data_IF_137447417589
#
_entry.id   IF_137447417589
#
_cell.length_a   1.000
_cell.length_b   1.000
_cell.length_c   1.000
_cell.angle_alpha   90.00
_cell.angle_beta   90.00
_cell.angle_gamma   90.00
#
_symmetry.space_group_name_H-M   'P 1'
#
loop_
_entity.id
_entity.type
_entity.pdbx_description
1 polymer ?
#
# COMPACT_ATOMS: atom_id res chain seq x y z
N UNK A 1 -36.05 5.07 23.82
CA UNK A 1 -35.25 5.54 23.16
C UNK A 1 -35.59 5.05 21.74
N UNK A 2 -35.15 5.81 20.69
CA UNK A 2 -35.05 5.48 18.98
C UNK A 2 -33.75 5.56 18.82
N UNK A 3 -33.13 4.56 18.01
CA UNK A 3 -32.40 4.35 17.61
C UNK A 3 -32.06 3.82 16.21
N UNK A 4 -31.13 4.59 15.21
CA UNK A 4 -30.94 4.14 13.72
C UNK A 4 -30.05 3.01 13.56
N UNK A 5 -30.33 2.06 12.35
CA UNK A 5 -29.34 1.11 12.01
C UNK A 5 -28.98 1.17 10.88
N UNK A 6 -27.73 1.52 10.32
CA UNK A 6 -27.46 1.53 8.96
C UNK A 6 -26.64 0.18 8.78
N UNK A 7 -27.03 -0.89 7.32
CA UNK A 7 -25.88 -1.58 7.25
C UNK A 7 -24.92 -1.10 6.05
N UNK A 8 -23.84 -1.45 6.00
CA UNK A 8 -23.27 -1.21 4.75
C UNK A 8 -22.09 -2.54 4.46
N UNK A 9 -22.21 -2.69 3.03
CA UNK A 9 -20.69 -3.34 2.70
C UNK A 9 -19.77 -2.27 2.13
N UNK A 10 -18.52 -3.27 2.17
CA UNK A 10 -17.58 -2.50 1.13
C UNK A 10 -16.86 -3.21 0.20
N UNK A 11 -16.88 -2.80 -1.26
CA UNK A 11 -17.09 -3.69 -2.26
C UNK A 11 -15.70 -3.20 -3.46
N UNK A 12 -15.09 -4.19 -3.98
CA UNK A 12 -14.01 -3.94 -4.73
C UNK A 12 -14.84 -3.03 -6.15
N UNK A 13 -13.86 -2.18 -6.36
CA UNK A 13 -14.48 -1.61 -7.71
C UNK A 13 -13.35 -0.72 -8.57
N UNK A 14 -12.39 -1.99 -8.74
CA UNK A 14 -10.91 -1.22 -9.10
C UNK A 14 -11.45 -0.95 -10.64
N UNK A 15 -12.11 -1.13 -11.16
CA UNK A 15 -12.69 -1.01 -13.24
C UNK A 15 -12.77 0.63 -12.74
N UNK A 16 -13.70 0.82 -11.68
CA UNK A 16 -14.12 2.43 -11.40
C UNK A 16 -12.73 3.60 -11.24
N UNK A 17 -12.99 4.54 -12.15
CA UNK A 17 -12.01 5.87 -12.13
C UNK A 17 -12.64 6.87 -11.07
N UNK A 18 -11.96 7.15 -10.15
CA UNK A 18 -12.81 8.51 -9.38
C UNK A 18 -12.11 9.52 -9.53
N UNK A 19 -12.55 10.90 -10.19
CA UNK A 19 -11.54 11.83 -10.15
C UNK A 19 -12.22 12.72 -9.20
N UNK A 20 -11.48 13.37 -8.13
CA UNK A 20 -12.01 14.11 -7.58
C UNK A 20 -12.79 15.48 -8.08
N UNK A 21 -13.74 16.02 -7.86
CA UNK A 21 -14.10 17.30 -8.07
C UNK A 21 -13.79 18.34 -7.13
N UNK A 22 -12.72 19.18 -7.24
CA UNK A 22 -12.19 19.89 -6.41
C UNK A 22 -10.65 20.01 -5.60
N UNK A 23 -10.77 20.82 -5.47
CA UNK A 23 -9.26 21.51 -4.43
C UNK A 23 -8.63 20.88 -3.26
N UNK A 24 -10.49 20.72 -2.45
CA UNK A 24 -10.26 20.43 -1.05
C UNK A 24 -10.70 18.93 -0.72
N UNK A 25 -10.15 18.48 -0.45
CA UNK A 25 -10.84 16.77 -0.03
C UNK A 25 -11.78 17.04 1.12
N UNK A 26 -13.08 17.05 0.47
CA UNK A 26 -13.87 17.22 1.94
C UNK A 26 -14.95 16.40 2.05
N UNK A 27 -15.16 15.48 3.18
CA UNK A 27 -15.95 14.51 3.31
C UNK A 27 -16.82 14.64 4.86
N UNK A 28 -18.05 14.48 4.55
CA UNK A 28 -18.93 14.99 5.43
C UNK A 28 -19.21 16.61 5.67
N UNK A 29 -18.85 17.27 4.17
CA UNK A 29 -18.95 18.99 4.65
C UNK A 29 -17.52 19.46 5.74
N UNK A 30 -17.07 18.49 6.31
CA UNK A 30 -15.62 18.68 6.95
C UNK A 30 -14.23 18.48 6.09
N UNK A 31 -13.25 19.48 6.28
CA UNK A 31 -11.94 18.44 5.66
C UNK A 31 -11.36 18.00 6.15
N UNK A 32 -10.96 16.82 5.31
CA UNK A 32 -10.23 15.58 6.09
C UNK A 32 -8.93 16.02 6.68
N UNK A 33 -8.49 15.99 8.06
CA UNK A 33 -7.17 16.54 8.60
C UNK A 33 -6.21 14.59 8.45
N UNK A 34 -5.99 14.87 7.70
CA UNK A 34 -5.51 13.41 7.54
C UNK A 34 -3.59 14.05 8.07
N UNK A 35 -2.40 12.84 8.41
CA UNK A 35 -1.33 13.64 9.26
C UNK A 35 -0.77 13.83 7.76
N UNK A 36 -0.41 13.31 6.57
CA UNK A 36 0.56 13.43 4.82
C UNK A 36 -0.35 14.48 4.57
N UNK A 37 0.12 15.79 3.96
CA UNK A 37 -0.47 16.21 2.41
C UNK A 37 -0.46 15.60 1.46
N UNK A 38 0.51 14.95 1.44
CA UNK A 38 0.59 13.84 0.02
C UNK A 38 -0.51 12.93 0.15
N UNK A 39 -0.82 12.14 1.02
CA UNK A 39 -1.90 11.51 1.31
C UNK A 39 -3.18 11.64 0.64
N UNK A 40 -3.39 13.01 1.11
CA UNK A 40 -4.78 13.85 0.43
C UNK A 40 -4.83 13.58 -0.79
N UNK A 41 -3.87 14.45 -1.89
CA UNK A 41 -3.06 13.77 -3.01
C UNK A 41 -3.49 12.82 -3.61
N UNK A 42 -3.47 11.80 -2.86
CA UNK A 42 -3.66 10.92 -3.38
C UNK A 42 -4.94 9.80 -3.24
N UNK A 43 -5.85 10.52 -2.53
CA UNK A 43 -7.22 9.96 -1.61
C UNK A 43 -8.15 10.78 -3.14
N UNK A 44 -9.05 10.33 -4.03
CA UNK A 44 -10.19 10.53 -4.36
C UNK A 44 -11.27 9.95 -3.77
N UNK A 45 -12.55 11.26 -3.41
CA UNK A 45 -14.36 10.43 -2.75
C UNK A 45 -15.33 10.92 -3.81
N UNK A 46 -15.73 10.58 -3.80
CA UNK A 46 -17.03 10.71 -4.46
C UNK A 46 -18.43 10.16 -3.91
N UNK A 47 -19.00 10.71 -3.16
CA UNK A 47 -20.18 10.58 -2.02
C UNK A 47 -21.43 10.18 -3.79
N UNK A 48 -22.28 9.35 -3.25
CA UNK A 48 -23.31 9.26 -4.17
C UNK A 48 -24.26 10.17 -3.42
N UNK A 49 -24.82 11.29 -4.81
CA UNK A 49 -25.81 12.40 -4.18
C UNK A 49 -27.25 11.88 -5.08
N UNK A 50 -27.61 11.39 -3.69
CA UNK A 50 -29.13 11.06 -4.01
C UNK A 50 -29.95 11.81 -2.96
N UNK A 51 -30.05 12.62 -3.69
CA UNK A 51 -31.64 13.22 -3.25
C UNK A 51 -31.47 14.03 -1.48
N UNK A 52 -31.89 14.89 -1.41
CA UNK A 52 -32.20 15.63 -0.37
C UNK A 52 -33.56 15.13 -0.46
N UNK A 53 -34.46 14.46 0.69
CA UNK A 53 -35.97 14.08 0.77
C UNK A 53 -35.89 14.71 2.11
N UNK A 54 -35.90 15.97 2.51
CA UNK A 54 -36.30 16.40 3.80
C UNK A 54 -35.16 16.64 4.47
N UNK A 55 -35.57 16.94 5.86
CA UNK A 55 -34.36 17.34 7.05
C UNK A 55 -33.39 16.21 7.47
N UNK A 56 -33.69 15.03 6.80
CA UNK A 56 -33.12 13.58 7.00
C UNK A 56 -31.87 13.00 6.24
N UNK A 57 -30.73 13.27 6.47
CA UNK A 57 -28.91 13.16 6.11
C UNK A 57 -29.60 11.42 5.61
N UNK A 58 -29.65 10.96 5.16
CA UNK A 58 -29.90 9.54 4.62
C UNK A 58 -28.53 9.29 4.38
N UNK A 59 -27.67 8.32 4.75
CA UNK A 59 -26.73 7.68 4.75
C UNK A 59 -26.46 6.91 3.04
N UNK A 60 -25.86 7.56 2.54
CA UNK A 60 -25.70 6.95 1.38
C UNK A 60 -24.15 6.89 1.37
N UNK A 61 -24.14 5.74 0.42
CA UNK A 61 -23.01 5.03 0.40
C UNK A 61 -21.75 6.25 0.03
N UNK A 62 -20.12 5.88 -1.12
CA UNK A 62 -19.65 6.49 -1.11
C UNK A 62 -18.52 5.81 -1.97
N UNK A 63 -17.82 6.35 -2.94
CA UNK A 63 -17.01 5.40 -3.33
C UNK A 63 -15.06 5.95 -3.11
N UNK A 64 -14.73 5.82 -2.93
CA UNK A 64 -13.18 6.08 -3.04
C UNK A 64 -12.08 5.43 -3.62
N UNK A 65 -11.56 6.09 -3.97
CA UNK A 65 -9.98 5.69 -4.39
C UNK A 65 -8.89 6.44 -4.14
N UNK A 66 -7.98 5.44 -3.11
CA UNK A 66 -6.56 5.27 -2.45
C UNK A 66 -5.24 4.70 -3.19
N UNK A 67 -4.51 5.63 -3.55
CA UNK A 67 -3.00 5.66 -3.95
C UNK A 67 -3.34 6.08 -5.61
N UNK A 68 -4.17 7.01 -5.68
CA UNK A 68 -4.20 7.44 -6.76
C UNK A 68 -2.81 7.92 -7.57
N UNK A 69 -2.71 7.87 -8.83
CA UNK A 69 -1.80 7.07 -9.62
C UNK A 69 -0.67 6.49 -9.41
N UNK A 70 -0.73 5.51 -8.54
CA UNK A 70 -0.13 4.22 -8.40
C UNK A 70 -0.59 2.72 -9.02
N UNK A 71 0.45 2.30 -9.33
CA UNK A 71 -0.55 0.67 -10.38
C UNK A 71 -1.04 0.36 -9.27
N UNK A 72 -0.84 0.15 -7.82
CA UNK A 72 -1.55 -0.05 -6.45
C UNK A 72 -2.74 0.77 -6.26
N UNK A 73 -2.66 1.51 -7.04
CA UNK A 73 -4.46 2.13 -6.78
C UNK A 73 -5.57 1.21 -5.86
N UNK A 74 -6.11 1.35 -5.28
CA UNK A 74 -7.47 0.78 -4.89
C UNK A 74 -8.47 1.53 -5.00
N UNK A 75 -9.80 0.94 -5.73
CA UNK A 75 -10.88 1.53 -5.69
C UNK A 75 -12.42 0.88 -4.96
N UNK A 76 -12.33 1.61 -3.89
CA UNK A 76 -13.29 0.61 -3.28
C UNK A 76 -14.77 1.75 -3.05
N UNK A 77 -16.01 0.86 -2.97
CA UNK A 77 -17.19 1.26 -2.60
C UNK A 77 -17.89 0.98 -1.23
N UNK A 78 -18.15 1.78 -0.44
CA UNK A 78 -19.14 1.19 0.58
C UNK A 78 -20.92 1.67 -0.03
N UNK A 79 -21.61 1.18 0.24
CA UNK A 79 -23.18 0.41 -0.15
C UNK A 79 -23.92 0.66 1.03
N UNK A 80 -24.58 1.44 1.00
CA UNK A 80 -25.95 0.42 2.26
C UNK A 80 -26.72 -0.47 1.95
N UNK A 81 -27.16 -1.33 2.72
CA UNK A 81 -27.67 -2.25 2.73
C UNK A 81 -29.02 -2.26 2.99
N UNK A 82 -30.29 -2.19 2.90
CA UNK A 82 -31.77 -2.57 3.87
C UNK A 82 -31.00 -3.78 4.52
N UNK A 83 -31.99 -4.23 5.89
CA UNK A 83 -31.65 -4.96 6.62
C UNK A 83 -32.43 -6.55 6.54
N UNK A 84 -32.51 -6.78 5.58
CA UNK A 84 -32.81 -8.27 5.22
C UNK A 84 -31.68 -9.04 4.91
N UNK A 85 -31.10 -9.64 6.73
CA UNK A 85 -30.15 -10.20 6.75
C UNK A 85 -30.58 -11.35 6.36
N UNK A 86 -31.76 -12.09 5.93
CA UNK A 86 -32.62 -13.65 6.14
C UNK A 86 -32.34 -13.50 3.95
N UNK A 87 -31.97 -12.73 3.56
CA UNK A 87 -31.81 -12.84 2.03
C UNK A 87 -30.96 -12.85 1.12
N UNK A 88 -29.36 -12.84 1.79
CA UNK A 88 -27.95 -12.52 1.14
C UNK A 88 -27.77 -13.82 0.47
N UNK A 89 -27.96 -14.40 -0.80
CA UNK A 89 -27.92 -15.42 -1.31
C UNK A 89 -25.98 -16.00 -1.03
N UNK A 90 -25.47 -16.85 -0.70
CA UNK A 90 -24.27 -16.93 -0.32
C UNK A 90 -23.16 -16.83 -1.49
N UNK A 91 -23.50 -16.44 -2.78
CA UNK A 91 -22.72 -15.80 -3.56
C UNK A 91 -22.15 -14.86 -3.69
N UNK A 92 -23.17 -13.83 -2.93
CA UNK A 92 -23.46 -11.95 -2.40
C UNK A 92 -22.19 -11.98 -1.72
N UNK A 93 -22.09 -12.66 -0.99
CA UNK A 93 -21.78 -12.21 0.31
C UNK A 93 -19.79 -12.45 0.18
N UNK A 94 -19.99 -13.45 -0.22
CA UNK A 94 -18.25 -13.48 -0.86
C UNK A 94 -17.86 -12.34 -1.91
N UNK A 95 -18.23 -11.34 -2.50
CA UNK A 95 -17.95 -9.90 -2.70
C UNK A 95 -17.73 -9.57 -2.26
N UNK A 96 -17.60 -9.41 -1.18
CA UNK A 96 -18.06 -7.72 0.13
C UNK A 96 -16.44 -7.85 1.03
N UNK A 97 -15.82 -7.30 0.84
CA UNK A 97 -14.71 -7.23 1.33
C UNK A 97 -14.88 -6.89 3.12
N UNK A 98 -15.61 -6.09 3.23
CA UNK A 98 -16.02 -5.93 4.82
C UNK A 98 -17.02 -5.31 5.06
N UNK A 99 -18.12 -5.51 6.16
CA UNK A 99 -19.58 -4.50 6.64
C UNK A 99 -19.21 -3.99 8.02
N UNK A 100 -19.97 -3.16 7.19
CA UNK A 100 -20.37 -2.12 8.93
C UNK A 100 -21.78 -2.29 9.47
N UNK A 101 -21.78 -2.10 10.58
CA UNK A 101 -22.78 -1.20 11.22
C UNK A 101 -22.75 -0.75 12.27
N UNK A 102 -23.97 0.45 11.45
CA UNK A 102 -23.81 1.72 12.64
C UNK A 102 -25.05 1.91 13.16
N UNK A 103 -24.60 1.66 14.88
CA UNK A 103 -26.09 2.57 15.44
C UNK A 103 -25.85 3.85 16.14
N UNK A 104 -26.63 4.53 15.26
CA UNK A 104 -26.45 6.05 16.03
C UNK A 104 -27.91 6.30 16.59
N UNK A 105 -28.04 7.14 17.76
CA UNK A 105 -29.36 7.55 18.50
C UNK A 105 -30.28 8.48 18.06
N UNK A 106 -31.58 8.77 17.85
CA UNK A 106 -31.89 9.52 17.18
C UNK A 106 -32.26 10.79 18.15
N UNK A 107 -31.89 11.26 19.49
CA UNK A 107 -32.55 11.77 20.42
C UNK A 107 -31.36 12.91 20.63
N UNK A 108 -31.23 14.48 20.71
CA UNK A 108 -30.00 14.79 21.10
C UNK A 108 -30.30 14.94 22.61
N UNK A 109 -30.93 15.04 23.22
CA UNK A 109 -30.96 15.09 24.22
C UNK A 109 -30.07 14.39 25.38
N UNK A 110 -29.95 14.71 26.97
CA UNK A 110 -28.47 13.93 27.28
C UNK A 110 -29.32 12.66 27.78
N UNK A 111 -30.66 12.90 28.04
CA UNK A 111 -31.77 11.68 28.48
C UNK A 111 -31.33 10.47 27.64
N UNK A 112 -31.25 11.42 26.18
CA UNK A 112 -30.99 10.18 25.22
C UNK A 112 -30.01 9.50 24.95
N UNK A 113 -29.13 9.42 25.54
CA UNK A 113 -27.33 9.05 25.19
C UNK A 113 -27.45 7.13 25.42
N UNK A 114 -27.16 6.42 24.33
CA UNK A 114 -27.23 5.08 24.68
C UNK A 114 -26.95 4.41 25.61
N UNK A 115 -27.77 4.10 26.68
CA UNK A 115 -27.15 3.92 27.87
C UNK A 115 -26.53 2.09 27.72
N UNK A 116 -25.49 1.87 28.31
CA UNK A 116 -25.19 0.75 28.43
C UNK A 116 -25.92 -0.69 28.14
N UNK A 117 -26.86 -0.03 29.26
CA UNK A 117 -27.47 -1.63 29.59
C UNK A 117 -28.66 -1.76 28.94
N UNK A 118 -29.47 -1.45 28.26
CA UNK A 118 -30.78 -1.76 27.75
C UNK A 118 -30.53 -2.03 26.14
N UNK A 119 -29.63 -2.51 25.47
CA UNK A 119 -29.83 -2.22 24.03
C UNK A 119 -28.15 -3.20 23.54
N UNK A 120 -27.26 -3.30 24.48
CA UNK A 120 -25.77 -3.86 23.92
C UNK A 120 -25.87 -5.33 23.10
N UNK A 121 -26.96 -6.34 23.89
CA UNK A 121 -26.81 -8.05 23.16
C UNK A 121 -27.83 -7.99 22.02
N UNK A 122 -28.61 -7.08 21.47
CA UNK A 122 -29.17 -7.20 20.44
C UNK A 122 -28.80 -6.77 19.39
N UNK A 123 -28.19 -5.30 19.75
CA UNK A 123 -27.18 -4.40 18.51
C UNK A 123 -26.09 -5.85 18.08
N UNK A 124 -25.27 -6.12 18.86
CA UNK A 124 -23.80 -7.20 19.22
C UNK A 124 -24.53 -8.50 18.46
N UNK A 125 -25.36 -8.68 18.50
CA UNK A 125 -25.87 -10.03 17.88
C UNK A 125 -26.34 -10.08 16.46
N UNK A 126 -26.99 -8.68 15.80
CA UNK A 126 -27.79 -8.36 15.02
C UNK A 126 -26.33 -8.12 14.21
N UNK A 127 -25.49 -7.33 14.89
CA UNK A 127 -23.85 -6.64 13.97
C UNK A 127 -23.15 -8.24 13.48
N UNK A 128 -23.20 -9.71 14.88
CA UNK A 128 -22.54 -10.13 14.49
C UNK A 128 -23.17 -11.34 13.27
N UNK A 129 -24.49 -11.47 12.81
CA UNK A 129 -25.14 -12.24 12.00
C UNK A 129 -24.47 -11.62 10.58
N UNK A 130 -24.48 -10.05 10.53
CA UNK A 130 -24.50 -9.06 9.36
C UNK A 130 -22.94 -9.36 9.21
N UNK A 131 -22.10 -9.51 10.03
CA UNK A 131 -20.47 -8.96 9.73
C UNK A 131 -20.24 -10.45 9.78
N UNK A 132 -20.55 -11.42 10.61
CA UNK A 132 -19.38 -12.65 10.47
C UNK A 132 -20.59 -14.13 10.52
N UNK A 133 -21.88 -13.59 10.41
CA UNK A 133 -23.10 -15.08 9.72
C UNK A 133 -22.73 -15.99 10.73
N UNK A 134 -22.65 -15.45 11.96
CA UNK A 134 -21.78 -16.65 13.06
C UNK A 134 -22.66 -15.50 14.62
N UNK A 135 -23.20 -15.57 16.04
CA UNK A 135 -23.58 -15.26 17.05
C UNK A 135 -22.01 -15.37 17.94
N UNK A 136 -21.07 -14.83 17.33
CA UNK A 136 -19.76 -14.82 17.89
C UNK A 136 -19.39 -13.41 18.70
N UNK A 137 -20.40 -12.52 18.58
CA UNK A 137 -19.82 -11.46 18.97
C UNK A 137 -20.36 -10.76 19.51
N UNK A 138 -19.88 -11.22 21.04
CA UNK A 138 -20.40 -11.02 22.52
C UNK A 138 -20.46 -9.19 23.24
N UNK A 139 -21.65 -9.68 24.26
CA UNK A 139 -22.56 -8.23 24.13
C UNK A 139 -20.61 -7.56 24.56
N UNK A 140 -20.52 -8.18 25.60
CA UNK A 140 -18.69 -7.64 26.38
C UNK A 140 -17.51 -7.51 25.10
N UNK A 141 -17.86 -7.91 23.47
CA UNK A 141 -16.65 -7.56 22.41
C UNK A 141 -16.52 -5.96 22.32
N UNK A 142 -17.44 -5.17 22.02
CA UNK A 142 -17.13 -3.68 21.67
C UNK A 142 -16.46 -2.88 23.08
N UNK A 143 -15.20 -2.12 21.96
CA UNK A 143 -14.57 -1.34 23.53
C UNK A 143 -15.41 0.29 23.68
N UNK A 144 -14.92 0.17 24.76
CA UNK A 144 -15.71 1.88 24.91
C UNK A 144 -14.79 2.89 24.74
N UNK A 145 -15.31 3.82 24.00
CA UNK A 145 -14.72 4.95 24.07
C UNK A 145 -15.60 6.07 24.18
N UNK A 146 -15.22 7.61 23.91
CA UNK A 146 -15.93 9.04 24.40
C UNK A 146 -16.84 9.09 23.89
N UNK A 147 -17.18 9.02 22.29
CA UNK A 147 -18.35 8.46 21.23
C UNK A 147 -19.31 7.28 21.57
N UNK A 148 -18.60 6.77 22.32
CA UNK A 148 -19.77 5.15 22.75
C UNK A 148 -18.95 4.28 22.36
N UNK A 149 -19.15 2.94 21.61
CA UNK A 149 -18.41 1.55 21.66
C UNK A 149 -18.32 1.44 20.19
N UNK A 150 -16.94 0.96 20.11
CA UNK A 150 -16.95 -0.02 18.29
C UNK A 150 -16.27 -1.39 18.85
N UNK A 151 -16.13 -2.44 17.85
CA UNK A 151 -15.65 -3.25 17.49
C UNK A 151 -15.35 -3.65 16.40
N UNK A 152 -14.05 -3.98 15.93
CA UNK A 152 -13.03 -4.23 14.44
C UNK A 152 -13.03 -5.49 14.63
N UNK A 153 -12.75 -6.15 13.32
CA UNK A 153 -12.43 -7.56 13.13
C UNK A 153 -12.31 -7.48 11.90
N UNK A 154 -11.45 -8.24 11.19
CA UNK A 154 -10.92 -8.62 9.90
C UNK A 154 -11.97 -8.46 8.94
N UNK A 155 -13.46 -9.11 9.34
CA UNK A 155 -14.24 -9.22 8.44
C UNK A 155 -15.17 -7.48 8.40
N UNK A 156 -15.54 -7.07 9.56
CA UNK A 156 -16.02 -5.82 9.82
C UNK A 156 -15.98 -4.84 10.52
N UNK A 157 -16.66 -4.12 11.02
CA UNK A 157 -16.98 -2.87 11.79
C UNK A 157 -17.87 -2.72 12.55
N UNK A 158 -18.16 -2.83 13.69
CA UNK A 158 -19.64 -1.95 14.69
C UNK A 158 -19.01 -0.73 15.30
N UNK A 159 -20.06 -0.04 15.09
CA UNK A 159 -19.87 1.61 15.76
C UNK A 159 -21.65 1.37 16.30
N UNK A 160 -21.38 1.72 17.62
CA UNK A 160 -22.36 2.38 18.36
C UNK A 160 -22.08 3.67 18.96
N UNK A 161 -22.70 4.61 18.23
CA UNK A 161 -22.82 6.06 18.56
C UNK A 161 -23.42 6.80 19.77
N UNK A 162 -22.67 7.15 20.47
CA UNK A 162 -23.99 8.19 21.28
C UNK A 162 -24.38 9.61 21.01
N UNK A 163 -23.61 9.90 20.18
CA UNK A 163 -24.16 11.06 19.76
C UNK A 163 -25.28 10.89 17.77
N UNK A 164 -26.23 11.53 17.64
CA UNK A 164 -27.08 11.60 16.30
C UNK A 164 -26.41 11.96 15.15
N UNK A 165 -24.47 12.60 15.31
CA UNK A 165 -24.24 12.89 14.11
C UNK A 165 -23.86 11.62 13.43
N UNK A 166 -23.86 11.43 12.20
CA UNK A 166 -23.18 10.71 11.41
C UNK A 166 -21.62 10.67 11.35
N UNK A 167 -21.32 11.67 11.17
CA UNK A 167 -19.75 12.06 10.45
C UNK A 167 -18.86 11.59 10.94
N UNK A 168 -18.41 11.03 12.25
CA UNK A 168 -17.71 10.49 13.52
C UNK A 168 -17.63 8.78 12.46
N UNK A 169 -18.76 8.03 12.61
CA UNK A 169 -19.05 6.71 11.59
C UNK A 169 -18.50 6.95 10.53
N UNK A 170 -19.01 7.93 9.91
CA UNK A 170 -18.46 7.73 8.10
C UNK A 170 -17.04 7.64 8.10
N UNK A 171 -15.95 9.01 8.97
CA UNK A 171 -14.75 9.00 8.73
C UNK A 171 -13.99 7.50 9.35
N UNK A 172 -14.56 6.70 10.51
CA UNK A 172 -14.22 5.20 11.03
C UNK A 172 -14.23 4.32 9.87
N UNK A 173 -15.07 4.70 8.94
CA UNK A 173 -15.32 3.80 8.06
C UNK A 173 -14.53 3.79 6.46
N UNK A 174 -14.07 5.28 6.46
CA UNK A 174 -12.87 5.56 5.16
C UNK A 174 -11.56 4.80 5.72
N UNK A 175 -11.30 4.93 7.24
CA UNK A 175 -10.16 4.42 7.63
C UNK A 175 -9.94 2.68 7.89
N UNK A 176 -11.22 2.39 7.78
CA UNK A 176 -11.37 0.97 7.46
C UNK A 176 -11.32 0.79 6.06
N UNK A 177 -11.45 0.98 5.00
CA UNK A 177 -11.44 1.15 2.94
C UNK A 177 -10.08 1.23 3.49
N UNK A 178 -9.43 2.45 3.95
CA UNK A 178 -7.91 2.01 3.78
C UNK A 178 -7.03 1.09 4.20
N UNK A 179 -7.86 0.57 5.35
CA UNK A 179 -6.68 -0.60 5.51
C UNK A 179 -6.95 -2.06 4.72
N UNK A 180 -7.79 -1.94 4.45
CA UNK A 180 -8.98 -2.93 3.29
C UNK A 180 -7.58 -2.59 2.17
N UNK A 181 -7.55 -1.52 1.56
CA UNK A 181 -7.02 -0.44 0.15
C UNK A 181 -5.31 -1.21 0.30
N UNK A 182 -4.60 -0.55 2.10
CA UNK A 182 -3.54 -0.92 2.07
C UNK A 182 -3.11 -2.33 2.17
N UNK A 183 -3.99 -3.86 2.88
CA UNK A 183 -3.81 -5.19 2.64
C UNK A 183 -3.74 -5.34 1.49
N UNK A 184 -4.61 -4.80 -0.10
CA UNK A 184 -4.78 -5.51 -0.89
C UNK A 184 -3.44 -5.06 -1.92
N UNK A 185 -3.08 -3.70 -1.88
CA UNK A 185 -1.50 -3.05 -2.07
C UNK A 185 -0.68 -4.14 -2.08
N UNK A 186 -0.38 -4.19 -0.27
CA UNK A 186 0.82 -5.06 -0.35
C UNK A 186 0.48 -7.01 -0.81
N UNK A 187 -0.71 -7.45 -0.80
CA UNK A 187 -0.94 -8.56 -1.23
C UNK A 187 -0.18 -8.41 -2.92
N UNK A 188 -0.58 -7.44 -3.43
CA UNK A 188 -0.18 -7.41 -5.19
C UNK A 188 0.97 -7.73 -5.61
N UNK A 189 1.33 -6.56 -4.31
CA UNK A 189 3.41 -6.02 -4.46
C UNK A 189 3.61 -7.57 -4.07
N UNK A 190 3.33 -8.57 -2.86
CA UNK A 190 4.25 -9.60 -2.81
C UNK A 190 4.18 -10.64 -3.73
N UNK A 191 2.43 -10.64 -4.51
CA UNK A 191 2.28 -11.80 -5.80
C UNK A 191 3.37 -11.05 -6.71
N UNK A 192 3.43 -9.76 -7.13
CA UNK A 192 4.53 -9.53 -8.34
C UNK A 192 5.50 -9.58 -8.39
N UNK A 193 6.29 -9.61 -6.94
CA UNK A 193 7.68 -9.59 -6.91
C UNK A 193 7.83 -11.39 -6.72
N UNK A 194 7.05 -12.23 -6.40
CA UNK A 194 6.97 -13.56 -6.56
C UNK A 194 7.04 -14.05 -7.82
N UNK A 195 6.32 -13.56 -8.68
CA UNK A 195 5.74 -13.77 -10.07
C UNK A 195 7.13 -12.91 -10.75
N UNK A 196 7.35 -12.52 -11.03
CA UNK A 196 9.17 -11.68 -11.07
C UNK A 196 10.21 -13.03 -10.84
N UNK A 197 10.35 -12.86 -9.58
CA UNK A 197 11.74 -14.52 -9.37
C UNK A 197 11.05 -15.25 -10.00
N UNK A 198 10.32 -15.54 -10.27
CA UNK A 198 10.13 -17.12 -11.32
C UNK A 198 10.79 -16.96 -12.98
N UNK A 199 11.05 -16.46 -13.45
CA UNK A 199 11.73 -15.75 -14.26
C UNK A 199 13.19 -14.63 -14.35
N UNK A 200 14.51 -15.39 -13.38
CA UNK A 200 15.28 -14.62 -12.91
C UNK A 200 16.00 -14.69 -14.46
N UNK A 201 15.79 -14.35 -15.53
CA UNK A 201 16.12 -14.60 -16.73
C UNK A 201 15.89 -12.77 -17.34
N UNK A 202 14.68 -12.37 -16.49
CA UNK A 202 14.54 -10.90 -17.19
C UNK A 202 14.48 -10.21 -16.18
N UNK A 203 15.68 -9.33 -16.42
CA UNK A 203 16.29 -8.58 -14.37
C UNK A 203 15.84 -7.35 -14.82
N UNK A 204 15.14 -6.74 -16.29
CA UNK A 204 14.85 -5.31 -16.54
C UNK A 204 13.55 -5.58 -15.56
N UNK A 205 12.03 -6.55 -16.42
CA UNK A 205 11.33 -6.54 -15.32
C UNK A 205 11.30 -6.59 -14.07
N UNK A 206 11.59 -7.25 -13.21
CA UNK A 206 12.35 -7.29 -11.55
C UNK A 206 13.03 -6.10 -11.49
N UNK A 207 13.37 -5.27 -11.74
CA UNK A 207 14.01 -3.93 -11.61
C UNK A 207 13.01 -3.05 -11.59
N UNK A 208 11.95 -2.93 -12.44
CA UNK A 208 10.96 -2.55 -12.71
C UNK A 208 9.96 -2.86 -11.54
N UNK A 209 9.38 -3.44 -11.38
CA UNK A 209 8.56 -3.94 -10.01
C UNK A 209 8.84 -3.90 -8.84
N UNK A 210 10.51 -4.23 -8.62
CA UNK A 210 10.93 -3.61 -7.23
C UNK A 210 11.17 -2.15 -7.16
N UNK A 211 11.40 -1.32 -7.92
CA UNK A 211 11.43 0.06 -8.32
C UNK A 211 9.90 0.74 -7.66
N UNK A 212 8.88 0.31 -8.55
CA UNK A 212 7.57 0.56 -8.45
C UNK A 212 7.26 0.33 -7.22
N UNK A 213 7.10 -1.23 -6.49
CA UNK A 213 6.81 -1.19 -5.38
C UNK A 213 7.47 -0.19 -3.93
N UNK A 214 8.52 -0.17 -4.08
CA UNK A 214 9.49 0.99 -3.20
C UNK A 214 9.37 2.40 -3.61
N UNK A 215 8.98 2.69 -4.64
CA UNK A 215 8.11 3.84 -4.63
C UNK A 215 6.93 4.06 -3.98
N UNK A 216 6.24 2.65 -4.04
CA UNK A 216 4.70 2.65 -3.12
C UNK A 216 5.03 2.13 -1.87
N UNK A 217 6.07 2.05 -1.20
CA UNK A 217 6.16 2.33 -0.24
C UNK A 217 6.64 3.18 0.76
N UNK A 218 7.21 3.73 0.15
CA UNK A 218 7.81 5.19 0.03
C UNK A 218 6.55 6.53 0.65
N UNK A 219 6.06 6.43 -0.33
CA UNK A 219 5.04 7.91 -1.00
C UNK A 219 3.17 7.45 -0.60
N UNK A 220 3.08 6.20 -0.31
CA UNK A 220 2.33 5.90 0.16
C UNK A 220 1.30 4.96 1.11
N UNK A 221 2.42 4.83 1.69
CA UNK A 221 1.74 3.71 2.90
C UNK A 221 2.89 4.80 3.92
N UNK A 222 1.40 4.68 5.14
CA UNK A 222 1.55 5.81 6.36
C UNK A 222 1.51 4.62 7.86
N UNK A 223 2.43 4.31 8.50
CA UNK A 223 2.28 3.84 9.85
C UNK A 223 1.13 4.41 10.76
N UNK A 224 0.71 5.94 10.48
CA UNK A 224 -0.24 6.10 10.88
C UNK A 224 -0.27 7.59 10.17
N UNK A 225 -1.80 7.12 9.50
CA UNK A 225 -2.37 8.14 8.56
C UNK A 225 -3.05 9.18 9.24
N UNK A 226 -3.39 9.26 10.22
CA UNK A 226 -4.10 10.04 10.88
C UNK A 226 -3.02 11.31 11.74
N UNK A 227 -3.72 12.20 12.50
CA UNK A 227 -2.83 13.47 13.19
C UNK A 227 -3.29 13.31 14.45
N UNK A 228 -2.42 12.35 15.71
CA UNK A 228 -2.17 12.45 17.01
C UNK A 228 -3.46 13.18 17.95
N UNK A 229 -3.29 14.97 17.29
CA UNK A 229 -4.28 15.99 17.59
C UNK A 229 -5.21 15.11 17.68
N UNK A 230 -6.25 14.30 16.42
CA UNK A 230 -7.67 13.56 16.84
C UNK A 230 -7.27 12.34 17.13
N UNK A 231 -7.54 12.36 18.72
CA UNK A 231 -6.89 11.14 19.52
C UNK A 231 -7.78 10.00 19.29
N UNK A 232 -8.97 9.97 19.08
CA UNK A 232 -10.30 9.22 18.99
C UNK A 232 -10.01 8.17 17.48
N UNK A 233 -9.72 9.30 16.74
CA UNK A 233 -9.65 8.74 15.16
C UNK A 233 -8.04 8.07 14.99
N UNK A 234 -7.35 8.92 15.59
CA UNK A 234 -5.94 7.89 16.09
C UNK A 234 -6.05 6.49 16.84
N UNK A 235 -6.51 6.32 17.59
CA UNK A 235 -6.93 5.22 18.74
C UNK A 235 -7.62 4.14 17.39
N UNK A 236 -8.34 4.60 16.88
CA UNK A 236 -9.42 3.77 16.13
C UNK A 236 -8.58 3.64 14.64
N UNK A 237 -7.65 4.13 14.59
CA UNK A 237 -6.33 3.67 13.42
C UNK A 237 -5.75 2.48 13.93
N UNK A 238 -5.43 2.41 15.49
CA UNK A 238 -4.89 1.47 15.72
C UNK A 238 -5.64 0.45 15.99
N UNK A 239 -6.76 0.37 16.46
CA UNK A 239 -7.67 -0.80 16.84
C UNK A 239 -7.71 -1.78 15.21
N UNK A 240 -8.05 -1.12 14.14
CA UNK A 240 -8.29 -0.99 12.85
C UNK A 240 -6.89 -1.83 12.19
N UNK A 241 -5.66 -1.45 12.22
CA UNK A 241 -4.44 -2.03 11.42
C UNK A 241 -4.27 -3.25 12.32
N UNK A 242 -4.56 -2.95 13.95
CA UNK A 242 -3.91 -4.56 14.18
C UNK A 242 -5.22 -5.86 14.06
N UNK A 243 -6.40 -5.39 13.86
CA UNK A 243 -7.40 -5.98 13.62
C UNK A 243 -7.39 -6.92 12.14
N UNK A 244 -6.40 -6.10 11.23
CA UNK A 244 -6.38 -6.23 9.80
C UNK A 244 -5.08 -6.67 9.53
N UNK A 245 -3.75 -6.63 10.60
CA UNK A 245 -2.51 -7.47 11.19
C UNK A 245 -1.27 -6.52 9.74
N UNK A 246 -2.25 -5.34 9.94
CA UNK A 246 -1.28 -4.73 8.58
C UNK A 246 0.21 -4.71 8.75
N UNK A 247 0.95 -4.38 10.32
CA UNK A 247 2.12 -3.84 10.71
C UNK A 247 2.82 -5.42 9.85
N UNK A 248 2.38 -6.85 10.23
CA UNK A 248 3.04 -7.97 9.90
C UNK A 248 2.99 -8.27 8.29
N UNK A 249 1.88 -7.59 7.56
CA UNK A 249 1.74 -7.74 5.80
C UNK A 249 3.10 -6.15 5.37
N UNK A 250 2.98 -5.39 5.98
CA UNK A 250 4.08 -4.07 5.91
C UNK A 250 5.37 -4.81 5.86
N UNK A 251 5.86 -5.75 7.06
CA UNK A 251 7.09 -6.37 7.30
C UNK A 251 7.49 -7.22 6.58
N UNK A 252 6.27 -8.14 6.32
CA UNK A 252 6.56 -9.26 5.23
C UNK A 252 6.68 -8.63 3.33
N UNK A 253 6.05 -7.49 3.31
CA UNK A 253 6.31 -7.13 1.89
C UNK A 253 7.71 -6.37 1.83
N UNK A 254 7.85 -5.59 2.84
CA UNK A 254 9.63 -4.78 3.31
C UNK A 254 10.39 -5.54 2.87
N UNK A 255 10.42 -6.98 3.54
CA UNK A 255 11.63 -7.89 3.71
C UNK A 255 11.22 -8.58 2.33
N UNK A 256 10.74 -8.89 1.51
CA UNK A 256 10.57 -9.38 -0.12
C UNK A 256 10.97 -7.99 -0.84
N UNK A 257 10.93 -6.72 -0.68
CA UNK A 257 11.37 -5.72 -1.48
C UNK A 257 12.90 -5.56 -1.18
N UNK A 258 13.63 -5.90 -0.10
CA UNK A 258 14.66 -6.13 0.66
C UNK A 258 15.00 -7.28 -0.08
N UNK A 259 14.90 -8.59 -0.12
CA UNK A 259 15.27 -9.88 -0.78
C UNK A 259 15.58 -9.55 -2.25
N UNK A 260 14.89 -8.62 -3.03
CA UNK A 260 14.94 -8.60 -4.36
C UNK A 260 16.32 -7.40 -4.69
N UNK A 261 16.22 -6.38 -3.58
CA UNK A 261 17.36 -5.42 -3.91
C UNK A 261 18.62 -6.61 -3.74
N UNK A 262 18.53 -6.83 -2.90
CA UNK A 262 19.90 -7.95 -2.85
C UNK A 262 20.38 -8.54 -3.51
N UNK A 263 19.46 -9.23 -4.60
CA UNK A 263 19.33 -10.06 -5.76
C UNK A 263 19.97 -9.27 -6.93
N UNK A 264 19.27 -8.28 -7.13
CA UNK A 264 19.39 -7.04 -8.34
C UNK A 264 20.91 -7.14 -8.09
N UNK A 265 21.20 -6.41 -6.82
CA UNK A 265 22.76 -6.05 -6.51
C UNK A 265 23.56 -6.94 -6.83
N UNK A 266 23.20 -8.05 -6.05
CA UNK A 266 24.49 -9.54 -6.44
C UNK A 266 24.29 -9.75 -8.56
N UNK A 267 23.52 -9.92 -8.95
CA UNK A 267 23.62 -9.15 -9.95
C UNK A 267 24.64 -8.32 -10.53
N UNK A 268 24.50 -7.73 -10.55
CA UNK A 268 24.47 -6.11 -10.84
C UNK A 268 26.33 -5.92 -10.64
N UNK A 269 26.69 -6.48 -9.51
CA UNK A 269 27.96 -6.55 -9.39
C UNK A 269 28.81 -7.77 -9.67
N UNK A 270 27.82 -9.01 -10.10
CA UNK A 270 28.73 -9.68 -11.17
C UNK A 270 28.79 -9.42 -12.12
N UNK A 271 28.09 -8.98 -13.14
CA UNK A 271 28.64 -8.19 -14.51
C UNK A 271 29.54 -7.22 -14.67
N UNK A 272 29.25 -6.28 -13.54
CA UNK A 272 30.59 -5.38 -13.59
C UNK A 272 31.94 -5.90 -13.06
N UNK A 273 31.94 -7.06 -12.73
CA UNK A 273 32.86 -7.82 -12.61
C UNK A 273 33.36 -8.22 -13.68
N UNK A 274 32.78 -9.01 -14.22
CA UNK A 274 32.69 -9.52 -16.07
C UNK A 274 33.22 -8.74 -16.77
N UNK A 275 32.51 -7.81 -16.64
CA UNK A 275 33.02 -6.53 -17.43
C UNK A 275 34.56 -5.84 -17.13
N UNK A 276 34.65 -5.93 -15.92
CA UNK A 276 36.50 -5.61 -15.88
C UNK A 276 36.92 -6.30 -16.32
N UNK A 277 36.64 -7.93 -15.81
CA UNK A 277 37.72 -8.92 -16.31
C UNK A 277 37.69 -9.30 -17.87
N UNK A 278 36.91 -8.89 -18.90
CA UNK A 278 36.63 -8.18 -19.80
C UNK A 278 38.12 -7.84 -20.43
N UNK A 279 37.47 -5.91 -19.69
CA UNK A 279 38.25 -4.76 -20.41
C UNK A 279 39.68 -5.51 -19.34
N UNK A 280 40.17 -5.63 -18.37
CA UNK A 280 41.66 -6.53 -18.52
C UNK A 280 42.16 -7.53 -19.34
N UNK A 281 41.55 -8.36 -19.67
CA UNK A 281 41.84 -9.22 -20.73
C UNK A 281 42.34 -8.59 -21.91
N UNK A 282 41.97 -7.75 -22.48
CA UNK A 282 41.79 -6.93 -23.75
C UNK A 282 43.24 -6.00 -23.28
N UNK A 283 43.33 -5.51 -22.06
CA UNK A 283 44.32 -4.43 -22.07
C UNK A 283 45.60 -5.75 -21.93
N UNK A 284 45.54 -6.58 -21.62
CA UNK A 284 46.15 -7.85 -20.93
C UNK A 284 47.03 -8.24 -22.53
N UNK A 285 46.24 -8.81 -23.49
CA UNK A 285 46.63 -8.94 -25.17
C UNK A 285 46.94 -7.64 -25.52
N UNK A 286 46.28 -6.53 -25.60
CA UNK A 286 47.09 -5.08 -26.27
C UNK A 286 48.53 -4.82 -25.57
N UNK A 287 48.73 -4.88 -23.95
CA UNK A 287 50.41 -5.09 -23.48
C UNK A 287 50.92 -5.95 -24.14
N UNK A 288 50.72 -6.95 -24.26
CA UNK A 288 51.42 -8.31 -25.23
C UNK A 288 51.98 -7.83 -26.30
N UNK A 289 51.30 -7.49 -27.02
CA UNK A 289 51.59 -6.93 -28.53
C UNK A 289 52.52 -5.87 -28.47
N UNK A 290 52.52 -4.87 -27.48
CA UNK A 290 52.91 -3.84 -27.34
C UNK A 290 54.84 -4.33 -26.85
N UNK A 291 54.23 -5.18 -25.49
CA UNK A 291 56.11 -5.91 -25.38
C UNK A 291 56.32 -6.27 -26.62
N UNK A 292 55.59 -7.10 -27.28
CA UNK A 292 56.26 -8.08 -28.15
C UNK A 292 56.76 -7.25 -29.77
N UNK A 293 56.19 -5.58 -29.85
CA UNK A 293 56.63 -4.83 -30.82
C UNK A 293 58.02 -4.24 -30.32
N UNK A 294 58.01 -4.04 -28.85
CA UNK A 294 59.32 -3.13 -28.87
C UNK A 294 60.37 -4.40 -28.36
N UNK A 295 60.37 -5.38 -28.08
CA UNK A 295 61.14 -6.57 -27.91
C UNK A 295 61.65 -6.22 -29.86
N UNK A 296 60.95 -6.40 -30.61
CA UNK A 296 61.62 -6.24 -32.13
C UNK A 296 62.17 -5.26 -32.48
N UNK A 297 61.97 -3.73 -31.91
CA UNK A 297 62.15 -2.74 -32.20
C UNK A 297 63.58 -2.34 -31.78
N UNK A 298 63.89 -3.22 -30.10
CA UNK A 298 65.01 -3.24 -29.82
C UNK A 298 66.12 -3.95 -30.45
N UNK A 299 65.72 -5.56 -31.09
CA UNK A 299 66.39 -6.44 -31.82
C UNK A 299 67.36 -5.45 -33.26
N UNK A 300 66.17 -4.98 -33.71
CA UNK A 300 66.55 -3.80 -34.90
C UNK A 300 67.55 -2.61 -34.57
N UNK A 301 67.36 -1.80 -33.81
CA UNK A 301 68.17 -1.17 -33.18
C UNK A 301 69.50 -1.31 -32.58
N UNK A 302 69.43 -2.59 -32.36
CA UNK A 302 71.12 -3.46 -32.13
C UNK A 302 72.02 -3.94 -33.44
N UNK A 303 71.09 -4.26 -34.13
CA UNK A 303 71.04 -4.33 -35.87
C UNK A 303 71.67 -3.41 -36.35
N UNK A 304 70.94 -2.37 -36.51
CA UNK A 304 71.55 -0.62 -36.54
C UNK A 304 73.03 -0.42 -36.34
N UNK A 305 73.22 -0.57 -34.79
CA UNK A 305 74.43 -0.49 -33.72
C UNK A 305 75.54 -1.33 -34.54
N UNK A 306 75.20 -2.58 -34.74
CA UNK A 306 76.25 -3.86 -35.22
C UNK A 306 76.47 -3.08 -36.11
N UNK A 307 76.21 -2.51 -37.45
CA UNK A 307 76.26 -2.21 -38.23
C UNK A 307 77.18 -0.48 -38.72
N UNK A 308 76.54 -0.16 -37.57
CA UNK A 308 77.33 1.38 -38.04
C UNK A 308 78.73 1.18 -37.19
N UNK A 309 79.19 -0.38 -36.22
CA UNK A 309 80.32 0.04 -35.26
C UNK A 309 81.26 -1.06 -36.61
N UNK A 310 80.35 -2.27 -37.55
CA UNK A 310 81.47 -2.38 -37.93
C UNK A 310 81.68 -1.46 -39.59
N UNK A 311 80.73 -0.78 -39.36
CA UNK A 311 81.16 0.15 -40.89
C UNK A 311 82.77 1.11 -40.60
N UNK A 312 82.31 1.27 -38.81
CA UNK A 312 83.50 2.64 -38.30
C UNK A 312 84.90 1.82 -38.30
N UNK A 313 85.02 0.57 -38.05
CA UNK A 313 85.66 -0.49 -38.08
C UNK A 313 86.52 -0.55 -39.15
N UNK A 314 85.71 -0.71 -40.14
CA UNK A 314 86.13 -0.99 -41.64
C UNK A 314 86.66 0.38 -41.63
N UNK A 315 86.28 1.80 -41.64
CA UNK A 315 86.63 2.75 -41.71
C UNK A 315 88.37 3.05 -41.07
N UNK A 316 88.54 2.37 -40.18
CA UNK A 316 89.29 2.64 -39.19
C UNK A 316 91.20 1.22 -39.25
N UNK A 317 90.78 0.53 -40.51
CA UNK A 317 91.20 -0.66 -40.62
C UNK A 317 92.21 -1.60 -39.48
N UNK A 318 90.71 -1.76 -39.02
CA UNK A 318 91.21 -2.53 -37.72
C UNK A 318 90.86 -3.82 -37.96
N UNK A 319 89.91 -4.09 -38.93
CA UNK A 319 89.46 -5.46 -39.54
C UNK A 319 89.27 -5.32 -41.12
#
# INVERSE_FOLDING_TARGET
>A
MASRIYYAVIRNRDNLKVDNVGDVLRFCGDDIHLFNPIFKETLSIKENTAYEKGDDIEYDGWIATFFKDSQYAQTLELKVVNNNIDNHQPNEYRKHLARVVIVTNMDESEEGKITFAEGKSSYCEDASLFIRRSKSLKADSPIEVSSGWRHVDGQGLLLINNYTCVKQPRRITLLLMLAIAYFKAFQKINEELAEALKSIDDIDKIEKIFSVASKFNARYYFFNPVQVSSYHTYKCWENIRDAFDLQSKYQETNEQIQQVHQILSHINQKKQEDEKYEHQKKNDKWNKNITILAVFLSIVGLVEAIKAIYELLVSWNII
#
